data_IF_423523274736
#
_entry.id   IF_423523274736
#
_cell.length_a   1.000
_cell.length_b   1.000
_cell.length_c   1.000
_cell.angle_alpha   90.00
_cell.angle_beta   90.00
_cell.angle_gamma   90.00
#
_symmetry.space_group_name_H-M   'P 1'
#
loop_
_entity.id
_entity.type
_entity.pdbx_description
1 polymer ?
#
# COMPACT_ATOMS: atom_id res chain seq x y z
N UNK A 1 18.06 -12.00 -27.98
CA UNK A 1 16.96 -12.67 -27.52
C UNK A 1 17.03 -12.16 -25.80
N UNK A 2 17.71 -12.60 -25.39
CA UNK A 2 18.02 -12.51 -23.74
C UNK A 2 18.34 -11.16 -22.87
N UNK A 3 19.28 -10.33 -23.77
CA UNK A 3 19.54 -9.06 -23.27
C UNK A 3 18.37 -8.45 -22.87
N UNK A 4 17.19 -8.19 -24.12
CA UNK A 4 16.11 -7.63 -23.89
C UNK A 4 15.25 -8.31 -23.13
N UNK A 5 14.96 -9.45 -22.60
CA UNK A 5 14.69 -9.99 -21.17
C UNK A 5 15.13 -9.12 -19.87
N UNK A 6 16.51 -9.50 -19.89
CA UNK A 6 17.00 -9.59 -18.71
C UNK A 6 17.30 -7.63 -18.50
N UNK A 7 17.31 -6.78 -19.50
CA UNK A 7 16.35 -5.41 -19.12
C UNK A 7 15.37 -5.09 -18.55
N UNK A 8 14.16 -5.75 -19.16
CA UNK A 8 12.39 -5.92 -18.75
C UNK A 8 12.85 -6.74 -17.15
N UNK A 9 13.33 -7.33 -16.77
CA UNK A 9 13.61 -7.94 -15.33
C UNK A 9 13.85 -6.80 -14.61
N UNK A 10 14.91 -5.83 -14.88
CA UNK A 10 15.80 -5.18 -13.96
C UNK A 10 14.75 -3.98 -14.10
N UNK A 11 13.69 -3.82 -14.54
CA UNK A 11 12.69 -2.17 -14.99
C UNK A 11 11.87 -2.86 -14.21
N UNK A 12 11.61 -4.22 -14.25
CA UNK A 12 10.13 -4.51 -13.09
C UNK A 12 10.41 -4.34 -12.13
N UNK A 13 12.05 -5.00 -11.61
CA UNK A 13 12.51 -4.82 -10.29
C UNK A 13 12.20 -3.42 -9.30
N UNK A 14 13.05 -2.03 -10.11
CA UNK A 14 12.98 -0.84 -10.33
C UNK A 14 11.68 -0.48 -9.90
N UNK A 15 10.50 -0.70 -11.10
CA UNK A 15 9.27 -0.33 -10.55
C UNK A 15 8.82 -0.70 -9.65
N UNK A 16 9.15 -1.92 -9.18
CA UNK A 16 7.97 -2.44 -7.74
C UNK A 16 9.08 -1.76 -6.43
N UNK A 17 10.43 -1.45 -6.54
CA UNK A 17 10.81 -0.52 -5.78
C UNK A 17 10.49 0.85 -5.40
N UNK A 18 10.17 1.48 -6.56
CA UNK A 18 9.54 2.73 -6.29
C UNK A 18 8.27 2.52 -6.05
N UNK A 19 7.45 1.79 -6.37
CA UNK A 19 5.92 1.46 -5.74
C UNK A 19 5.86 1.58 -4.64
N UNK A 20 7.28 0.81 -3.69
CA UNK A 20 7.16 0.32 -2.67
C UNK A 20 7.03 1.36 -1.70
N UNK A 21 8.38 1.91 -2.19
CA UNK A 21 9.06 3.38 -1.55
C UNK A 21 8.08 4.26 -1.98
N UNK A 22 7.34 4.49 -3.11
CA UNK A 22 5.88 5.86 -2.51
C UNK A 22 5.02 5.16 -1.61
N UNK A 23 4.47 3.74 -1.45
CA UNK A 23 3.65 3.40 -0.43
C UNK A 23 4.02 4.10 1.20
N UNK A 24 5.40 4.25 1.15
CA UNK A 24 6.05 4.44 2.26
C UNK A 24 6.30 5.72 2.66
N UNK A 25 6.70 6.72 1.43
CA UNK A 25 6.72 7.98 1.20
C UNK A 25 5.10 8.57 0.98
N UNK A 26 4.65 8.16 -0.03
CA UNK A 26 3.79 9.25 -0.29
C UNK A 26 2.74 9.74 0.94
N UNK A 27 2.52 9.06 1.63
CA UNK A 27 1.93 9.74 2.86
C UNK A 27 2.44 10.75 4.09
N UNK A 28 3.68 10.88 3.29
CA UNK A 28 4.96 12.54 3.89
C UNK A 28 4.55 13.04 2.68
N UNK A 29 3.92 13.45 1.73
CA UNK A 29 3.62 14.53 0.44
C UNK A 29 2.16 14.40 0.71
N UNK A 30 1.22 13.81 1.06
CA UNK A 30 -0.09 14.16 1.27
C UNK A 30 -1.25 13.00 0.52
N UNK A 31 -0.21 12.02 0.36
CA UNK A 31 -0.86 10.47 -0.84
C UNK A 31 -1.60 10.23 0.56
N UNK A 32 -2.75 9.58 0.43
CA UNK A 32 -4.02 9.01 1.44
C UNK A 32 -4.07 7.33 0.58
N UNK A 33 -3.92 6.70 1.29
CA UNK A 33 -4.00 5.45 0.71
C UNK A 33 -5.23 4.36 1.86
N UNK A 34 -5.43 5.06 2.32
CA UNK A 34 -6.37 4.54 3.39
C UNK A 34 -7.89 4.92 2.53
N UNK A 35 -8.46 3.70 3.03
CA UNK A 35 -9.86 3.42 2.40
C UNK A 35 -10.81 4.54 2.96
N UNK A 36 -11.87 4.79 2.46
CA UNK A 36 -13.01 5.97 3.17
C UNK A 36 -13.40 5.05 4.52
N UNK A 37 -13.13 6.20 5.59
CA UNK A 37 -13.54 5.84 6.77
C UNK A 37 -15.35 5.83 6.93
N UNK A 38 -16.14 4.72 7.11
CA UNK A 38 -17.31 4.83 7.57
C UNK A 38 -17.70 4.65 9.44
N UNK A 39 -18.28 5.49 9.91
CA UNK A 39 -18.81 5.26 10.77
C UNK A 39 -19.47 3.87 11.26
N UNK A 40 -19.04 3.20 12.21
CA UNK A 40 -19.74 1.57 12.28
C UNK A 40 -19.93 1.48 13.80
N UNK A 41 -20.80 1.13 14.07
CA UNK A 41 -21.96 1.04 15.69
C UNK A 41 -22.23 -0.31 15.54
N UNK A 42 -21.61 -1.29 16.96
CA UNK A 42 -21.92 -2.64 17.36
C UNK A 42 -22.66 -2.76 18.66
N UNK A 43 -23.82 -3.19 18.67
CA UNK A 43 -24.07 -3.53 20.17
C UNK A 43 -23.11 -4.00 21.21
N UNK A 44 -22.89 -3.49 22.23
CA UNK A 44 -22.08 -4.51 23.20
C UNK A 44 -22.76 -5.11 24.22
N UNK A 45 -22.60 -6.49 24.53
CA UNK A 45 -23.38 -6.58 26.14
C UNK A 45 -22.30 -6.32 26.72
N UNK A 46 -22.71 -5.30 28.26
CA UNK A 46 -22.17 -4.87 29.33
C UNK A 46 -22.30 -5.81 30.21
N UNK A 47 -21.53 -6.65 30.69
CA UNK A 47 -21.59 -8.17 31.99
C UNK A 47 -20.93 -7.30 33.23
N UNK A 48 -21.81 -7.37 34.00
CA UNK A 48 -21.88 -6.31 35.19
C UNK A 48 -21.19 -7.88 36.31
N UNK A 49 -20.65 -7.59 36.95
CA UNK A 49 -19.54 -8.50 38.26
C UNK A 49 -20.39 -8.55 39.63
#
# INVERSE_FOLDING_TARGET
MGKLIKLLIYLLIIGCIGLIGYAYIGPFFGADFSPDQVETHVPVTLVAE
#
